data_IF_991150016402
#
_entry.id   IF_991150016402
#
_cell.length_a   1.000
_cell.length_b   1.000
_cell.length_c   1.000
_cell.angle_alpha   90.00
_cell.angle_beta   90.00
_cell.angle_gamma   90.00
#
_symmetry.space_group_name_H-M   'P 1'
#
loop_
_entity.id
_entity.type
_entity.pdbx_description
1 polymer ?
#
# COMPACT_ATOMS: atom_id res chain seq x y z
N UNK A 1 5.55 -24.56 9.67
CA UNK A 1 4.36 -22.90 10.08
C UNK A 1 5.40 -22.02 9.10
N UNK A 2 4.47 -21.21 8.10
CA UNK A 2 4.65 -20.39 7.22
C UNK A 2 5.70 -19.87 7.62
N UNK A 3 7.05 -19.12 6.62
CA UNK A 3 7.43 -18.26 7.04
C UNK A 3 7.54 -16.67 6.86
N UNK A 4 6.38 -16.86 5.35
CA UNK A 4 5.96 -15.58 4.78
C UNK A 4 4.40 -15.56 4.86
N UNK A 5 3.86 -14.13 4.97
CA UNK A 5 2.40 -14.29 4.97
C UNK A 5 2.29 -13.21 4.14
N UNK A 6 1.42 -13.58 2.97
CA UNK A 6 0.75 -12.12 2.31
C UNK A 6 -0.34 -12.61 2.99
N UNK A 7 -0.81 -10.91 3.58
CA UNK A 7 -2.10 -10.04 3.54
C UNK A 7 -2.64 -9.39 2.88
N UNK A 8 -3.95 -9.86 2.88
CA UNK A 8 -4.62 -9.29 1.48
C UNK A 8 -6.18 -8.93 2.31
N UNK A 9 -6.35 -7.66 1.79
CA UNK A 9 -7.77 -7.30 1.87
C UNK A 9 -8.66 -7.61 0.90
N UNK A 10 -10.33 -7.69 0.85
CA UNK A 10 -10.74 -7.71 0.10
C UNK A 10 -12.61 -7.34 0.67
N UNK A 11 -13.15 -6.58 -0.70
CA UNK A 11 -14.28 -6.20 -0.23
C UNK A 11 -15.08 -5.83 -1.47
N UNK A 12 -16.43 -6.43 -2.28
CA UNK A 12 -16.76 -6.61 -2.97
C UNK A 12 -15.86 -7.02 -4.30
N UNK A 13 -15.58 -7.60 -4.73
CA UNK A 13 -14.50 -8.28 -5.52
C UNK A 13 -14.56 -9.64 -6.23
N UNK A 14 -15.91 -10.08 -6.66
CA UNK A 14 -16.56 -11.27 -6.84
C UNK A 14 -15.65 -11.66 -8.43
N UNK A 15 -15.39 -10.56 -9.20
CA UNK A 15 -14.92 -10.22 -10.53
C UNK A 15 -13.17 -10.97 -10.32
N UNK A 16 -12.90 -10.54 -9.47
CA UNK A 16 -11.22 -10.26 -9.64
C UNK A 16 -10.97 -10.90 -8.69
N UNK A 17 -11.11 -11.31 -7.71
CA UNK A 17 -10.23 -12.17 -6.62
C UNK A 17 -9.59 -13.25 -6.91
N UNK A 18 -10.68 -14.33 -8.11
CA UNK A 18 -9.82 -15.54 -8.24
C UNK A 18 -9.00 -15.38 -9.50
N UNK A 19 -8.77 -14.98 -10.06
CA UNK A 19 -7.32 -14.42 -11.19
C UNK A 19 -6.03 -13.71 -10.32
N UNK A 20 -6.66 -12.93 -9.31
CA UNK A 20 -5.30 -12.12 -8.75
C UNK A 20 -5.14 -12.99 -7.81
N UNK A 21 -5.08 -13.42 -6.79
CA UNK A 21 -4.72 -14.94 -5.98
C UNK A 21 -4.30 -15.43 -6.62
N UNK A 22 -4.56 -16.22 -7.58
CA UNK A 22 -4.11 -17.44 -8.67
C UNK A 22 -2.60 -17.10 -8.98
N UNK A 23 -2.65 -15.56 -9.35
CA UNK A 23 -1.62 -15.37 -10.34
C UNK A 23 -0.38 -14.93 -9.17
N UNK A 24 -0.67 -14.89 -8.24
CA UNK A 24 0.36 -14.89 -6.51
C UNK A 24 0.70 -16.05 -5.89
N UNK A 25 -0.43 -17.00 -5.87
CA UNK A 25 -0.63 -18.83 -5.45
C UNK A 25 0.22 -19.44 -6.39
N UNK A 26 0.20 -19.01 -7.42
CA UNK A 26 1.42 -20.43 -8.76
C UNK A 26 2.79 -19.78 -9.09
N UNK A 27 2.98 -18.94 -8.26
CA UNK A 27 4.59 -18.22 -8.09
C UNK A 27 5.38 -18.44 -7.34
N UNK A 28 4.56 -19.20 -5.94
CA UNK A 28 5.03 -18.84 -4.84
C UNK A 28 5.08 -20.76 -3.73
N UNK A 29 6.10 -21.15 -3.02
CA UNK A 29 5.92 -22.69 -2.61
C UNK A 29 4.98 -22.26 -1.31
N UNK A 30 5.71 -23.78 -0.74
CA UNK A 30 5.01 -23.89 0.37
C UNK A 30 4.87 -23.08 1.85
N UNK A 31 6.34 -22.21 2.06
CA UNK A 31 6.53 -21.30 3.03
C UNK A 31 5.65 -19.94 2.94
N UNK A 32 4.34 -20.35 2.20
CA UNK A 32 4.06 -18.78 2.48
C UNK A 32 2.55 -19.38 2.45
N UNK A 33 1.67 -18.72 3.29
CA UNK A 33 0.17 -18.31 3.44
C UNK A 33 -0.16 -17.34 2.97
N UNK A 34 -1.25 -17.31 2.49
CA UNK A 34 -2.23 -16.12 2.09
C UNK A 34 -4.12 -15.53 2.86
N UNK A 35 -3.69 -14.88 3.94
CA UNK A 35 -4.56 -14.65 4.52
C UNK A 35 -5.40 -13.37 4.03
N UNK A 36 -6.63 -13.64 3.68
CA UNK A 36 -7.64 -13.00 3.48
C UNK A 36 -8.57 -12.51 3.70
N UNK A 37 -8.62 -10.90 4.24
CA UNK A 37 -9.92 -10.80 5.44
C UNK A 37 -10.74 -10.20 4.28
N UNK A 38 -12.21 -10.79 3.96
CA UNK A 38 -13.18 -9.50 3.52
C UNK A 38 -13.96 -8.79 4.56
N UNK A 39 -13.97 -7.58 4.33
CA UNK A 39 -15.02 -6.78 5.11
C UNK A 39 -16.40 -6.52 5.08
N UNK A 40 -16.89 -7.99 4.73
CA UNK A 40 -18.27 -8.10 4.88
C UNK A 40 -18.88 -7.72 3.15
N UNK A 41 -18.29 -8.47 2.25
CA UNK A 41 -18.65 -8.74 0.89
C UNK A 41 -20.16 -8.99 0.97
N UNK A 42 -20.89 -8.62 -0.07
CA UNK A 42 -22.31 -8.76 -0.42
C UNK A 42 -22.94 -9.16 -2.24
N UNK A 43 -21.73 -9.14 -2.52
CA UNK A 43 -21.46 -9.59 -4.20
C UNK A 43 -21.45 -11.24 -4.77
N UNK A 44 -20.80 -12.05 -3.73
CA UNK A 44 -20.87 -13.29 -3.86
C UNK A 44 -18.94 -13.38 -3.99
N UNK A 45 -18.22 -12.86 -3.54
CA UNK A 45 -16.85 -12.35 -2.98
C UNK A 45 -16.39 -13.95 -1.78
N UNK A 46 -16.98 -13.58 -0.89
CA UNK A 46 -16.70 -14.76 0.38
C UNK A 46 -16.60 -16.06 -0.21
N UNK A 47 -18.20 -16.62 -0.89
CA UNK A 47 -17.78 -17.28 -1.85
C UNK A 47 -16.75 -18.14 -2.37
N UNK A 48 -16.36 -17.51 -3.45
CA UNK A 48 -15.31 -17.46 -4.43
C UNK A 48 -13.95 -17.85 -3.39
N UNK A 49 -14.04 -17.09 -2.38
CA UNK A 49 -12.81 -16.91 -1.62
C UNK A 49 -12.78 -18.32 -0.62
N UNK A 50 -13.54 -18.85 -0.60
CA UNK A 50 -14.02 -20.36 0.37
C UNK A 50 -13.62 -21.52 -0.86
N UNK A 51 -14.09 -20.75 -2.16
CA UNK A 51 -14.08 -22.18 -2.50
C UNK A 51 -12.30 -22.45 -3.00
N UNK A 52 -11.60 -21.34 -2.97
CA UNK A 52 -9.99 -21.03 -3.11
C UNK A 52 -9.69 -21.51 -1.85
N UNK A 53 -10.06 -21.23 -0.88
CA UNK A 53 -9.36 -21.58 0.99
C UNK A 53 -9.80 -23.58 0.40
N UNK A 54 -10.67 -24.25 0.32
CA UNK A 54 -10.76 -25.23 -0.38
C UNK A 54 -9.41 -26.00 -1.44
N UNK A 55 -9.63 -25.43 -2.10
CA UNK A 55 -8.24 -25.79 -3.44
C UNK A 55 -7.33 -25.50 -3.14
N UNK A 56 -6.85 -24.46 -1.99
CA UNK A 56 -5.43 -24.63 -1.70
C UNK A 56 -5.67 -24.15 -0.40
N UNK A 57 -4.38 -25.03 0.56
CA UNK A 57 -4.67 -25.26 1.83
C UNK A 57 -3.52 -23.87 2.71
N UNK A 58 -2.92 -23.39 1.69
CA UNK A 58 -2.03 -22.01 1.82
C UNK A 58 -2.88 -20.68 1.79
N UNK A 59 -4.62 -20.65 1.42
CA UNK A 59 -5.41 -20.19 1.22
C UNK A 59 -6.29 -19.93 2.78
N UNK A 60 -6.34 -18.54 3.63
CA UNK A 60 -6.74 -19.05 4.91
C UNK A 60 -7.97 -17.28 4.55
N UNK A 61 -9.45 -17.61 4.90
CA UNK A 61 -10.02 -16.71 4.39
C UNK A 61 -10.85 -16.29 6.18
N UNK A 62 -10.54 -15.05 5.96
CA UNK A 62 -10.96 -14.72 7.66
C UNK A 62 -12.79 -13.61 7.31
N UNK A 63 -13.50 -13.90 6.78
CA UNK A 63 -14.64 -13.37 6.07
C UNK A 63 -15.67 -12.73 7.58
N UNK A 64 -15.34 -10.87 7.74
CA UNK A 64 -16.04 -9.98 8.37
C UNK A 64 -17.29 -9.98 8.55
N UNK A 65 -18.38 -9.72 9.22
CA UNK A 65 -19.59 -8.94 9.61
C UNK A 65 -19.71 -7.58 8.84
N UNK A 66 -20.23 -7.26 8.38
CA UNK A 66 -20.33 -6.04 7.88
C UNK A 66 -20.28 -5.21 9.35
N UNK A 67 -19.50 -3.95 9.06
CA UNK A 67 -19.69 -3.17 10.37
C UNK A 67 -19.20 -1.82 9.58
N UNK A 68 -20.52 -0.80 10.28
CA UNK A 68 -20.12 0.82 9.58
C UNK A 68 -19.13 1.78 10.59
N UNK A 69 -18.64 1.13 11.35
CA UNK A 69 -17.44 2.07 11.98
C UNK A 69 -16.03 1.25 12.00
N UNK A 70 -16.35 -0.14 11.44
CA UNK A 70 -14.89 -0.81 10.20
C UNK A 70 -14.46 0.21 8.90
N UNK A 71 -13.08 0.39 8.92
CA UNK A 71 -12.61 0.76 7.68
C UNK A 71 -11.29 0.08 7.24
N UNK A 72 -10.88 0.43 5.92
CA UNK A 72 -10.18 0.13 5.05
C UNK A 72 -8.95 -0.50 6.00
N UNK A 73 -8.27 0.52 6.86
CA UNK A 73 -6.90 0.40 7.53
C UNK A 73 -6.90 -0.89 8.10
N UNK A 74 -8.90 -0.53 9.55
CA UNK A 74 -8.66 -2.17 10.11
C UNK A 74 -8.72 -3.17 9.46
N UNK A 75 -9.25 -3.37 8.49
CA UNK A 75 -9.70 -4.63 7.84
C UNK A 75 -7.74 -5.24 7.17
N UNK A 76 -6.60 -4.25 6.83
CA UNK A 76 -5.24 -4.49 6.87
C UNK A 76 -4.60 -4.62 8.48
N UNK A 77 -4.85 -3.93 9.11
CA UNK A 77 -4.42 -4.09 10.62
C UNK A 77 -5.00 -5.88 10.75
N UNK A 78 -6.29 -5.74 10.50
CA UNK A 78 -6.80 -7.41 11.26
C UNK A 78 -5.97 -8.56 10.15
N UNK A 79 -5.65 -8.49 9.03
CA UNK A 79 -5.01 -9.19 8.06
C UNK A 79 -3.71 -9.85 8.73
N UNK A 80 -2.74 -8.68 8.67
CA UNK A 80 -1.87 -8.66 9.35
C UNK A 80 -1.83 -9.65 10.97
N UNK A 81 -2.81 -9.38 11.42
CA UNK A 81 -2.78 -9.69 13.29
C UNK A 81 -3.08 -11.20 12.91
N UNK A 82 -3.67 -11.74 11.95
CA UNK A 82 -4.55 -13.21 11.36
C UNK A 82 -3.22 -13.80 10.86
N UNK A 83 -2.09 -13.15 10.42
CA UNK A 83 -0.97 -13.79 9.87
C UNK A 83 0.46 -14.32 10.99
N UNK A 84 0.26 -15.51 10.51
CA UNK A 84 1.12 -16.75 10.91
C UNK A 84 2.99 -16.77 10.75
N UNK A 85 2.65 -15.93 9.81
CA UNK A 85 4.35 -16.03 9.33
C UNK A 85 5.26 -14.82 10.03
N UNK A 86 6.77 -14.78 10.04
CA UNK A 86 7.63 -14.27 10.51
C UNK A 86 7.77 -12.64 9.88
N UNK A 87 7.58 -12.99 8.40
CA UNK A 87 7.34 -11.71 7.85
C UNK A 87 5.84 -12.01 6.86
N UNK A 88 5.65 -10.52 6.49
CA UNK A 88 4.34 -9.93 5.99
C UNK A 88 4.56 -8.92 4.46
N UNK A 89 3.75 -10.16 3.44
CA UNK A 89 3.94 -9.07 2.55
C UNK A 89 2.66 -8.28 2.17
N UNK A 90 2.71 -7.19 1.91
CA UNK A 90 0.95 -6.12 2.12
C UNK A 90 1.39 -5.30 0.56
N UNK A 91 -0.01 -4.74 0.40
CA UNK A 91 0.06 -3.65 -0.82
C UNK A 91 -0.03 -4.95 -2.18
N UNK A 92 -0.48 -6.34 -1.78
CA UNK A 92 -1.35 -7.43 -2.68
C UNK A 92 -2.26 -7.46 -3.44
N UNK A 93 -2.98 -6.48 -3.75
CA UNK A 93 -4.33 -5.84 -3.63
C UNK A 93 -5.39 -7.26 -4.54
N UNK A 94 -6.58 -7.69 -4.56
CA UNK A 94 -7.38 -8.38 -5.15
C UNK A 94 -7.79 -7.73 -6.68
N UNK A 95 -7.42 -6.88 -6.94
CA UNK A 95 -7.88 -5.93 -8.08
C UNK A 95 -6.95 -5.86 -9.02
N UNK A 96 -5.70 -6.81 -9.10
CA UNK A 96 -4.74 -6.85 -10.01
C UNK A 96 -4.40 -8.21 -10.39
N UNK A 97 -3.41 -8.71 -11.33
CA UNK A 97 -2.94 -9.34 -11.81
C UNK A 97 -1.43 -9.49 -11.50
N UNK A 98 0.14 -10.03 -10.82
CA UNK A 98 1.04 -9.73 -10.45
C UNK A 98 1.89 -10.87 -11.67
N UNK A 99 2.45 -10.05 -11.77
CA UNK A 99 4.41 -10.99 -12.66
C UNK A 99 4.93 -12.02 -11.78
N UNK A 100 5.21 -12.55 -12.03
CA UNK A 100 5.78 -13.89 -11.36
C UNK A 100 7.14 -13.29 -10.76
N UNK A 101 6.93 -12.84 -9.56
CA UNK A 101 8.29 -11.88 -9.15
C UNK A 101 8.13 -11.62 -7.40
N UNK A 102 6.89 -12.07 -6.77
CA UNK A 102 7.21 -12.15 -5.38
C UNK A 102 8.54 -12.72 -4.41
N UNK A 103 8.62 -13.80 -5.28
CA UNK A 103 9.63 -14.44 -4.72
C UNK A 103 11.26 -13.99 -4.60
N UNK A 104 10.93 -13.26 -5.88
CA UNK A 104 12.11 -12.14 -6.47
C UNK A 104 12.40 -11.09 -5.62
N UNK A 105 11.08 -10.12 -4.79
CA UNK A 105 10.84 -9.31 -3.75
C UNK A 105 11.44 -9.89 -2.61
N UNK A 106 11.57 -11.06 -2.22
CA UNK A 106 11.60 -11.71 -0.58
C UNK A 106 13.09 -11.35 -0.94
N UNK A 107 13.64 -12.57 -1.60
CA UNK A 107 14.89 -12.51 -1.51
C UNK A 107 15.94 -11.32 -1.83
N UNK A 108 15.24 -10.23 -2.36
CA UNK A 108 15.67 -8.49 -1.90
C UNK A 108 15.72 -8.17 -1.01
N UNK A 109 14.66 -8.71 -0.49
CA UNK A 109 14.21 -8.04 1.34
C UNK A 109 15.60 -8.54 1.77
N UNK A 110 15.48 -9.72 1.28
CA UNK A 110 16.95 -10.42 2.77
C UNK A 110 17.78 -10.36 2.41
N UNK A 111 18.55 -9.99 1.09
CA UNK A 111 19.79 -9.41 0.71
C UNK A 111 19.97 -7.88 1.42
N UNK A 112 18.90 -7.26 1.64
CA UNK A 112 19.02 -5.58 2.28
C UNK A 112 19.50 -5.79 3.54
N UNK A 113 18.05 -6.90 4.24
CA UNK A 113 18.31 -7.19 5.73
C UNK A 113 19.83 -7.65 5.92
N UNK A 114 20.92 -7.98 5.79
CA UNK A 114 22.31 -8.40 5.89
C UNK A 114 22.89 -6.96 6.31
N UNK A 115 22.24 -5.87 6.15
CA UNK A 115 23.45 -4.68 5.98
C UNK A 115 22.59 -3.51 6.74
N UNK A 116 21.05 -4.10 6.81
CA UNK A 116 20.32 -3.00 7.39
C UNK A 116 20.03 -3.77 9.18
N UNK A 117 20.76 -2.92 10.13
CA UNK A 117 20.95 -3.42 11.78
C UNK A 117 19.47 -2.76 12.31
N UNK A 118 18.57 -2.81 11.47
CA UNK A 118 17.04 -2.43 12.01
C UNK A 118 15.74 -2.86 11.35
N UNK A 119 14.78 -3.60 11.82
CA UNK A 119 13.60 -3.76 11.58
C UNK A 119 13.45 -2.52 10.54
N UNK A 120 12.61 -3.20 9.09
CA UNK A 120 12.49 -2.12 8.05
C UNK A 120 11.32 -2.86 7.29
N UNK A 121 10.49 -2.19 6.64
CA UNK A 121 9.71 -2.20 5.42
C UNK A 121 10.39 -2.39 4.28
N UNK A 122 10.39 -2.65 3.58
CA UNK A 122 11.01 -2.67 1.81
C UNK A 122 9.37 -2.11 1.30
N UNK A 123 9.30 -1.31 0.60
CA UNK A 123 8.37 -0.77 -0.33
C UNK A 123 8.70 -1.16 -1.89
N UNK A 124 7.84 -1.54 -2.28
CA UNK A 124 7.84 -1.52 -3.89
C UNK A 124 6.28 -1.22 -4.40
N UNK A 125 6.54 -0.24 -5.50
CA UNK A 125 4.94 -0.10 -6.18
C UNK A 125 3.99 -1.28 -6.34
N UNK A 126 3.17 -1.79 -5.27
CA UNK A 126 2.31 -2.82 -5.53
C UNK A 126 2.87 -3.80 -4.80
N UNK A 127 4.03 -3.98 -3.80
CA UNK A 127 4.05 -4.97 -2.81
C UNK A 127 5.14 -4.56 -1.55
N UNK A 128 5.00 -4.62 -0.52
CA UNK A 128 5.55 -4.49 0.83
C UNK A 128 6.06 -5.70 1.40
N UNK A 129 7.19 -5.31 2.18
CA UNK A 129 7.33 -6.49 3.10
C UNK A 129 7.99 -5.69 4.19
N UNK A 130 7.84 -6.52 5.47
CA UNK A 130 8.33 -6.10 6.58
C UNK A 130 8.10 -7.28 8.00
N UNK A 131 8.89 -7.86 9.07
CA UNK A 131 8.90 -8.42 9.73
C UNK A 131 7.62 -7.98 10.64
N UNK A 132 7.05 -8.99 10.82
CA UNK A 132 5.84 -8.95 11.41
C UNK A 132 5.65 -7.67 12.88
N UNK A 133 6.57 -8.13 13.46
CA UNK A 133 6.40 -7.44 14.44
C UNK A 133 7.06 -6.11 13.89
N UNK A 134 7.22 -5.22 12.94
CA UNK A 134 7.42 -3.65 12.48
C UNK A 134 5.61 -3.09 12.94
N UNK A 135 5.23 -3.92 11.91
CA UNK A 135 3.61 -3.82 11.87
C UNK A 135 2.56 -3.72 12.72
N UNK A 136 2.78 -4.79 14.17
CA UNK A 136 2.77 -4.99 14.82
C UNK A 136 2.68 -3.36 16.01
N UNK A 137 4.18 -2.72 15.82
CA UNK A 137 4.67 -2.06 16.36
C UNK A 137 4.02 -0.64 15.97
N UNK A 138 3.95 -0.47 14.84
CA UNK A 138 3.26 0.76 14.18
C UNK A 138 1.80 -0.12 13.17
N UNK A 139 0.95 -0.42 13.73
CA UNK A 139 -0.11 -0.75 13.14
C UNK A 139 -1.05 -0.10 12.50
N UNK A 140 -1.97 -0.65 11.24
CA UNK A 140 -2.61 0.26 10.30
C UNK A 140 -4.13 1.01 11.40
N UNK A 141 -4.17 2.28 11.08
CA UNK A 141 -5.12 3.46 11.82
C UNK A 141 -6.81 2.84 11.00
N UNK A 142 -7.58 2.82 11.85
CA UNK A 142 -8.59 2.98 11.63
C UNK A 142 -9.63 3.73 10.63
N UNK A 143 -8.52 3.90 9.13
CA UNK A 143 -8.82 4.97 8.20
C UNK A 143 -9.97 4.46 7.26
N UNK A 144 -10.27 5.33 6.20
CA UNK A 144 -11.11 4.78 5.32
C UNK A 144 -10.62 5.30 3.61
N UNK A 145 -9.51 5.86 4.09
CA UNK A 145 -8.34 6.19 2.97
C UNK A 145 -7.42 6.59 3.41
N UNK A 146 -6.06 6.56 3.00
CA UNK A 146 -4.76 7.41 3.10
C UNK A 146 -4.17 6.66 4.33
N UNK A 147 -4.89 5.36 4.55
CA UNK A 147 -4.55 4.70 5.82
C UNK A 147 -2.74 4.53 5.59
N UNK A 148 -2.60 4.28 4.09
CA UNK A 148 -0.82 3.78 3.51
C UNK A 148 -0.57 5.42 3.76
N UNK A 149 -0.95 5.90 3.49
CA UNK A 149 0.45 7.63 3.74
C UNK A 149 0.29 7.96 5.14
N UNK A 150 -0.48 7.25 6.17
CA UNK A 150 -0.73 7.38 7.71
C UNK A 150 0.62 6.31 8.22
N UNK A 151 0.90 5.32 7.76
CA UNK A 151 1.44 4.28 8.01
C UNK A 151 2.92 4.92 7.55
N UNK A 152 3.42 5.22 6.35
CA UNK A 152 4.02 5.92 5.80
C UNK A 152 4.90 7.24 6.97
N UNK A 153 4.17 7.88 6.70
CA UNK A 153 4.27 8.83 7.82
C UNK A 153 5.30 8.07 9.23
N UNK A 154 4.61 7.44 9.60
CA UNK A 154 5.15 6.65 10.99
C UNK A 154 6.33 5.96 10.62
N UNK A 155 6.63 5.12 9.37
CA UNK A 155 7.62 4.23 9.53
C UNK A 155 8.78 5.33 9.09
N UNK A 156 8.74 6.25 8.01
CA UNK A 156 9.77 7.71 8.03
C UNK A 156 10.13 8.45 9.43
N UNK A 157 8.98 8.89 10.11
CA UNK A 157 9.68 9.25 11.40
C UNK A 157 10.28 8.31 12.26
N UNK A 158 10.12 6.82 12.16
CA UNK A 158 10.82 5.71 12.71
C UNK A 158 11.88 5.27 11.92
N UNK A 159 12.27 5.97 10.85
CA UNK A 159 13.19 5.40 10.23
C UNK A 159 13.24 3.71 9.92
N UNK A 160 12.19 3.23 9.44
CA UNK A 160 12.04 2.11 9.46
C UNK A 160 11.39 1.41 7.99
N UNK A 161 11.36 2.50 7.03
CA UNK A 161 11.45 2.62 5.68
C UNK A 161 12.27 2.89 4.43
N UNK A 162 12.27 1.78 4.05
CA UNK A 162 13.65 1.50 2.46
C UNK A 162 12.44 1.90 1.33
N UNK A 163 12.68 2.29 -0.29
CA UNK A 163 12.04 2.23 -0.94
C UNK A 163 12.52 1.88 -2.32
N UNK A 164 12.10 0.49 -2.55
CA UNK A 164 12.70 0.74 -3.84
C UNK A 164 12.14 0.83 -5.06
N UNK A 165 12.59 1.24 -5.84
CA UNK A 165 12.30 1.90 -7.42
C UNK A 165 12.66 0.70 -7.96
N UNK A 166 11.11 0.44 -9.25
CA UNK A 166 11.45 -0.80 -9.86
C UNK A 166 10.01 -0.54 -10.75
N UNK A 167 10.61 -1.45 -11.99
CA UNK A 167 9.37 -1.01 -13.01
C UNK A 167 7.91 -1.79 -12.44
N UNK A 168 6.83 -1.88 -13.21
CA UNK A 168 5.60 -2.11 -12.94
C UNK A 168 5.23 -3.56 -12.90
N UNK A 169 5.18 -3.97 -11.68
CA UNK A 169 4.80 -5.97 -11.42
C UNK A 169 3.44 -6.09 -11.48
N UNK A 170 2.56 -4.92 -11.82
CA UNK A 170 1.33 -5.80 -11.85
C UNK A 170 0.51 -4.92 -13.04
N UNK A 171 -0.95 -5.57 -13.37
CA UNK A 171 -1.25 -5.01 -14.24
C UNK A 171 -2.99 -5.13 -13.55
N UNK A 172 -3.64 -3.97 -13.63
CA UNK A 172 -5.17 -3.59 -12.74
C UNK A 172 -6.22 -4.32 -13.58
N UNK A 173 -7.35 -5.35 -12.73
CA UNK A 173 -8.70 -5.77 -13.56
C UNK A 173 -9.74 -5.15 -12.54
N UNK A 174 -10.60 -5.39 -13.44
CA UNK A 174 -11.62 -4.72 -12.93
C UNK A 174 -11.94 -3.44 -12.36
N UNK A 175 -11.47 -2.74 -12.80
CA UNK A 175 -11.32 -1.39 -12.33
C UNK A 175 -11.79 -0.14 -13.15
N UNK A 176 -13.52 -0.05 -13.43
CA UNK A 176 -13.95 1.25 -14.11
C UNK A 176 -14.61 1.84 -12.90
N UNK A 177 -13.56 3.13 -12.60
CA UNK A 177 -14.26 4.32 -11.09
C UNK A 177 -15.02 4.73 -12.05
N UNK A 178 -16.41 5.17 -11.68
CA UNK A 178 -17.11 5.98 -11.62
C UNK A 178 -16.52 7.36 -11.04
N UNK A 179 -17.32 8.15 -11.77
CA UNK A 179 -16.98 10.19 -11.10
C UNK A 179 -17.31 9.93 -9.55
N UNK A 180 -18.34 9.08 -9.25
CA UNK A 180 -19.04 9.22 -8.08
C UNK A 180 -17.67 8.60 -6.78
N UNK A 181 -17.31 7.43 -7.22
CA UNK A 181 -16.48 6.52 -6.88
C UNK A 181 -14.87 7.50 -6.47
N UNK A 182 -14.63 8.58 -7.41
CA UNK A 182 -13.80 8.59 -7.46
C UNK A 182 -13.61 9.99 -6.47
N UNK A 183 -14.80 10.70 -6.87
CA UNK A 183 -15.21 11.64 -5.50
C UNK A 183 -15.34 11.66 -3.79
N UNK A 184 -16.09 10.24 -4.05
CA UNK A 184 -16.07 9.36 -2.51
C UNK A 184 -14.42 9.20 -1.91
N UNK A 185 -13.91 8.88 -2.79
CA UNK A 185 -12.59 8.33 -2.18
C UNK A 185 -11.75 9.84 -2.02
N UNK A 186 -11.69 10.55 -2.37
CA UNK A 186 -11.11 11.45 -1.98
C UNK A 186 -11.84 12.77 -0.83
N UNK A 187 -12.74 12.58 -1.13
CA UNK A 187 -13.47 13.24 0.21
C UNK A 187 -12.66 12.03 1.56
N UNK A 188 -12.79 10.84 1.15
CA UNK A 188 -12.44 10.45 2.37
C UNK A 188 -11.04 10.08 2.50
N UNK A 189 -10.02 10.73 1.64
CA UNK A 189 -8.78 10.90 2.12
C UNK A 189 -8.83 12.41 2.72
N UNK A 190 -9.35 13.41 2.43
CA UNK A 190 -9.57 14.32 3.10
C UNK A 190 -9.69 14.33 4.76
N UNK A 191 -11.31 13.91 4.84
CA UNK A 191 -11.73 13.17 6.05
C UNK A 191 -10.29 12.45 6.98
N UNK A 192 -9.49 11.64 6.10
CA UNK A 192 -8.26 11.21 6.91
C UNK A 192 -7.31 11.61 7.05
N UNK A 193 -7.12 12.85 5.53
CA UNK A 193 -6.23 14.01 6.39
C UNK A 193 -6.34 14.49 7.78
N UNK A 194 -7.61 14.84 7.48
CA UNK A 194 -8.50 15.88 9.29
C UNK A 194 -8.07 14.87 10.33
N UNK A 195 -8.41 13.38 9.92
CA UNK A 195 -8.24 12.50 11.55
C UNK A 195 -6.75 12.39 11.98
N UNK A 196 -5.81 12.52 11.09
CA UNK A 196 -4.38 12.37 11.74
C UNK A 196 -3.76 13.58 11.35
N UNK A 197 -4.79 14.82 11.94
CA UNK A 197 -3.85 15.75 12.09
C UNK A 197 -3.24 16.53 10.99
N UNK A 198 -3.25 16.36 9.96
CA UNK A 198 -2.48 17.29 9.27
C UNK A 198 -3.24 18.79 8.66
N UNK A 199 -2.18 19.53 8.58
CA UNK A 199 -2.56 21.06 8.95
C UNK A 199 -3.37 21.29 7.98
N UNK A 200 -4.65 22.27 8.43
CA UNK A 200 -5.87 22.21 7.35
C UNK A 200 -5.73 23.26 6.03
N UNK A 201 -4.33 24.46 6.79
CA UNK A 201 -4.33 25.22 5.82
C UNK A 201 -3.12 25.34 4.93
N UNK A 202 -2.36 24.05 5.23
CA UNK A 202 -1.35 23.56 4.24
C UNK A 202 -2.08 22.91 3.42
N UNK A 203 -3.64 21.71 3.66
CA UNK A 203 -3.95 21.45 2.76
C UNK A 203 -4.27 22.66 1.32
N UNK A 204 -5.11 23.30 2.36
CA UNK A 204 -5.89 24.69 1.15
C UNK A 204 -4.66 25.09 0.46
N UNK A 205 -3.61 25.21 0.81
CA UNK A 205 -2.29 25.92 0.05
C UNK A 205 -2.09 25.18 -0.83
N UNK A 206 -2.25 23.86 -0.80
CA UNK A 206 -1.52 22.58 -1.61
C UNK A 206 -2.77 22.48 -2.75
N UNK A 207 -3.64 22.81 -2.56
CA UNK A 207 -4.78 22.91 -3.88
C UNK A 207 -5.00 23.95 -4.20
N UNK A 208 -4.04 24.84 -4.62
CA UNK A 208 -4.11 26.48 -4.85
C UNK A 208 -2.52 25.79 -5.60
N UNK A 209 -1.65 25.78 -4.98
CA UNK A 209 0.08 25.08 -5.43
C UNK A 209 -0.03 24.08 -6.51
N UNK A 210 -0.53 23.38 -6.48
CA UNK A 210 -0.86 22.24 -6.97
C UNK A 210 1.35 21.69 -6.97
N UNK A 211 2.16 21.59 -6.31
CA UNK A 211 3.22 20.76 -6.44
C UNK A 211 3.56 19.45 -6.78
N UNK A 212 4.11 19.72 -7.83
CA UNK A 212 4.11 17.92 -8.44
C UNK A 212 5.26 17.42 -7.79
N UNK A 213 5.04 16.24 -7.13
CA UNK A 213 5.71 15.26 -6.75
C UNK A 213 6.05 13.95 -7.15
N UNK A 214 5.21 14.06 -8.26
CA UNK A 214 4.67 12.96 -9.05
C UNK A 214 4.48 11.44 -8.65
N UNK A 215 4.39 11.52 -7.33
CA UNK A 215 4.28 9.51 -6.66
C UNK A 215 3.26 9.49 -6.29
N UNK A 216 2.06 10.35 -6.44
CA UNK A 216 0.46 10.32 -6.24
C UNK A 216 -0.70 11.40 -6.79
N UNK A 217 -0.54 11.91 -7.23
CA UNK A 217 -0.66 13.00 -7.88
C UNK A 217 -1.19 13.04 -9.43
N UNK A 218 -2.77 12.62 -9.75
CA UNK A 218 -3.13 12.50 -11.26
C UNK A 218 -2.52 13.76 -12.22
N UNK A 219 -1.87 13.67 -13.39
CA UNK A 219 -2.20 14.12 -14.37
C UNK A 219 -3.64 15.11 -14.53
N UNK A 220 -3.41 16.28 -14.50
CA UNK A 220 -4.49 17.22 -14.77
C UNK A 220 -3.82 18.76 -15.75
N UNK A 221 -4.59 18.65 -16.71
CA UNK A 221 -4.64 20.15 -17.60
C UNK A 221 -4.80 21.26 -16.89
N UNK A 222 -4.74 22.06 -17.38
CA UNK A 222 -5.16 23.35 -17.26
C UNK A 222 -6.17 23.94 -16.42
N UNK A 223 -7.58 23.44 -17.00
CA UNK A 223 -8.74 23.32 -16.57
C UNK A 223 -9.15 22.63 -15.41
N UNK A 224 -8.48 21.43 -15.73
CA UNK A 224 -8.79 19.99 -14.69
C UNK A 224 -7.72 20.76 -13.25
N UNK A 225 -6.68 21.84 -13.38
CA UNK A 225 -6.40 22.23 -11.87
C UNK A 225 -7.34 23.43 -11.38
N UNK A 226 -8.00 24.30 -12.08
CA UNK A 226 -8.61 25.07 -11.98
C UNK A 226 -10.11 24.59 -10.82
N UNK A 227 -10.43 23.64 -11.76
CA UNK A 227 -11.88 23.03 -11.17
C UNK A 227 -12.10 21.65 -9.75
N UNK A 228 -10.47 21.30 -9.71
CA UNK A 228 -9.93 20.83 -8.61
C UNK A 228 -9.68 22.19 -7.44
N UNK A 229 -8.55 22.49 -7.81
CA UNK A 229 -8.46 23.62 -7.05
C UNK A 229 -9.97 24.08 -6.46
N UNK A 230 -11.03 24.64 -7.35
CA UNK A 230 -12.46 24.90 -6.54
C UNK A 230 -13.42 24.33 -5.83
N UNK A 231 -13.02 22.51 -6.78
CA UNK A 231 -13.44 21.47 -5.59
C UNK A 231 -12.79 21.68 -4.08
N UNK A 232 -11.79 21.50 -4.29
CA UNK A 232 -10.83 21.54 -2.88
C UNK A 232 -11.22 22.12 -1.69
N UNK A 233 -11.12 23.64 -2.13
CA UNK A 233 -11.37 24.78 -1.45
C UNK A 233 -13.07 25.01 -0.94
N UNK A 234 -13.60 23.71 -1.35
CA UNK A 234 -15.14 24.02 -0.87
C UNK A 234 -14.98 22.74 0.20
N UNK A 235 -14.66 21.67 -0.46
CA UNK A 235 -14.51 20.16 0.24
C UNK A 235 -13.51 20.03 1.16
N UNK A 236 -12.40 20.43 1.59
CA UNK A 236 -11.78 20.81 2.33
C UNK A 236 -11.80 20.75 3.76
N UNK A 237 -12.86 22.20 4.52
CA UNK A 237 -13.33 22.74 5.12
C UNK A 237 -14.76 21.57 5.87
N UNK A 238 -15.57 21.36 4.56
CA UNK A 238 -16.59 20.48 4.75
C UNK A 238 -16.21 18.89 5.29
N UNK A 239 -15.01 18.73 4.90
CA UNK A 239 -14.25 17.28 5.29
C UNK A 239 -13.61 17.47 6.55
N UNK A 240 -12.95 18.71 7.20
CA UNK A 240 -12.49 18.70 8.61
C UNK A 240 -13.87 19.33 9.37
N UNK A 241 -14.76 19.46 8.96
CA UNK A 241 -16.07 19.82 9.88
C UNK A 241 -16.44 18.22 10.06
N UNK A 242 -16.15 17.45 9.55
CA UNK A 242 -16.64 16.13 9.37
C UNK A 242 -16.17 15.09 10.09
N UNK A 243 -14.77 15.19 10.01
CA UNK A 243 -14.07 14.68 10.89
C UNK A 243 -13.93 14.73 12.54
N UNK A 244 -14.47 15.86 12.68
CA UNK A 244 -14.76 16.59 14.28
C UNK A 244 -15.32 15.29 15.09
N UNK A 245 -16.00 13.98 14.57
CA UNK A 245 -16.65 13.59 15.50
C UNK A 245 -15.96 12.21 15.43
N UNK A 246 -14.72 12.32 14.11
CA UNK A 246 -14.31 10.96 14.27
C UNK A 246 -13.09 10.76 15.29
N UNK A 247 -12.62 9.17 15.49
CA UNK A 247 -11.14 9.42 16.01
C UNK A 247 -9.85 10.13 15.41
N UNK A 248 -9.45 10.64 16.51
CA UNK A 248 -7.96 11.40 16.14
C UNK A 248 -6.75 10.60 16.10
N UNK A 249 -5.83 11.07 15.81
CA UNK A 249 -4.40 9.77 15.38
C UNK A 249 -3.73 11.26 15.01
N UNK A 250 -2.33 11.21 16.13
CA UNK A 250 -0.99 11.29 16.10
C UNK A 250 -0.28 11.83 14.88
N UNK A 251 -0.48 12.68 13.94
CA UNK A 251 0.97 12.67 12.99
C UNK A 251 2.08 12.44 13.69
N UNK A 252 3.37 11.89 13.24
CA UNK A 252 4.87 12.60 13.77
C UNK A 252 4.92 14.37 13.73
N UNK A 253 5.38 14.77 14.94
CA UNK A 253 6.42 16.12 14.35
C UNK A 253 6.91 16.59 13.01
N UNK A 254 6.75 17.16 12.61
CA UNK A 254 7.49 17.73 11.58
C UNK A 254 6.53 17.19 9.70
N UNK A 255 5.81 16.13 10.60
CA UNK A 255 5.01 15.34 8.73
C UNK A 255 3.28 15.93 8.88
N UNK A 256 3.14 16.97 9.73
CA UNK A 256 1.99 17.48 9.80
C UNK A 256 1.46 17.92 8.28
N UNK A 257 2.13 18.58 7.91
CA UNK A 257 2.09 19.35 6.53
C UNK A 257 1.68 18.19 5.48
N UNK A 258 0.71 18.77 4.95
CA UNK A 258 0.21 18.75 3.21
C UNK A 258 1.69 18.47 2.50
N UNK A 259 2.35 17.34 1.51
CA UNK A 259 3.28 17.88 0.52
C UNK A 259 4.58 16.66 0.82
N UNK A 260 4.48 17.01 2.72
CA UNK A 260 5.79 16.81 3.38
C UNK A 260 5.89 14.90 2.72
N UNK A 261 5.29 14.70 2.92
CA UNK A 261 5.07 13.07 2.99
C UNK A 261 5.29 12.83 1.08
N UNK A 262 5.01 13.41 0.71
CA UNK A 262 4.78 13.38 -0.97
C UNK A 262 6.57 13.76 -1.31
N UNK A 263 7.14 14.55 -0.64
CA UNK A 263 8.60 14.92 -0.40
C UNK A 263 9.56 13.77 -0.17
N UNK A 264 9.25 13.10 1.39
CA UNK A 264 10.24 12.72 1.85
C UNK A 264 9.98 10.85 1.25
N UNK A 265 8.41 10.65 0.27
CA UNK A 265 8.80 9.38 -0.91
C UNK A 265 9.40 9.73 -1.92
N UNK A 266 9.49 10.71 -2.79
CA UNK A 266 10.57 11.73 -3.47
C UNK A 266 11.43 11.19 -3.31
N UNK A 267 12.36 11.69 -1.92
CA UNK A 267 13.69 11.46 -1.75
C UNK A 267 14.46 10.20 -1.51
N UNK A 268 13.78 9.69 -0.84
CA UNK A 268 13.79 8.54 -0.58
C UNK A 268 13.81 7.46 -1.72
N UNK A 269 13.28 7.36 -2.98
CA UNK A 269 13.11 6.23 -3.89
C UNK A 269 15.01 6.21 -4.53
N UNK A 270 14.97 4.89 -4.16
CA UNK A 270 16.56 4.57 -4.47
C UNK A 270 16.36 3.21 -5.89
N UNK A 271 16.81 3.39 -6.66
CA UNK A 271 17.47 1.69 -7.12
C UNK A 271 18.00 0.67 -6.55
N UNK A 272 17.87 -0.35 -6.85
CA UNK A 272 18.63 -1.49 -6.24
C UNK A 272 20.08 -1.38 -5.96
N UNK A 273 20.62 -0.89 -6.78
CA UNK A 273 22.03 -0.30 -7.36
C UNK A 273 22.29 0.49 -6.14
N UNK A 274 21.41 1.93 -5.63
CA UNK A 274 21.56 2.54 -4.96
C UNK A 274 20.99 2.34 -3.19
N UNK A 275 20.76 1.21 -3.28
CA UNK A 275 19.87 0.50 -1.83
C UNK A 275 21.47 0.19 -1.78
N UNK A 276 22.11 -1.12 -2.26
CA UNK A 276 23.32 -1.74 -1.86
C UNK A 276 24.13 -0.82 -1.93
N UNK A 277 24.62 0.39 -2.45
CA UNK A 277 25.91 1.17 -2.15
C UNK A 277 25.73 1.89 -0.81
N UNK A 278 24.23 2.22 -0.62
CA UNK A 278 24.08 2.68 0.61
C UNK A 278 24.56 1.66 2.08
N UNK A 279 23.72 0.67 1.93
CA UNK A 279 23.65 -0.71 2.93
C UNK A 279 25.07 -1.72 3.04
N UNK A 280 26.14 -1.23 2.14
CA UNK A 280 27.49 -1.95 1.68
C UNK A 280 26.78 -3.19 1.68
N UNK A 281 26.00 -3.48 1.16
CA UNK A 281 25.24 -4.67 0.44
C UNK A 281 25.44 -5.47 -0.89
N UNK A 282 25.22 -6.44 -1.16
CA UNK A 282 25.56 -7.07 -2.34
C UNK A 282 23.97 -8.33 -2.54
N UNK A 283 23.12 -7.69 -3.41
CA UNK A 283 22.07 -8.63 -3.72
C UNK A 283 22.19 -9.68 -5.23
N UNK A 284 22.07 -10.95 -4.28
CA UNK A 284 22.50 -12.39 -5.61
C UNK A 284 21.40 -12.42 -6.82
N UNK A 285 22.13 -11.36 -7.71
CA UNK A 285 21.14 -11.09 -9.03
C UNK A 285 20.98 -12.33 -9.57
N UNK A 286 21.68 -13.49 -9.09
CA UNK A 286 22.02 -14.83 -10.16
C UNK A 286 20.66 -15.50 -9.31
N UNK A 287 20.50 -15.18 -7.92
CA UNK A 287 19.37 -16.17 -7.43
C UNK A 287 17.70 -15.51 -7.70
N UNK A 288 18.07 -14.01 -7.99
CA UNK A 288 16.80 -13.77 -9.05
C UNK A 288 16.35 -14.20 -10.47
N UNK A 289 15.07 -14.38 -10.76
CA UNK A 289 14.44 -14.95 -11.82
C UNK A 289 14.74 -13.76 -13.23
N UNK A 290 14.63 -14.64 -14.03
CA UNK A 290 14.80 -13.38 -15.69
C UNK A 290 13.94 -12.61 -15.53
N UNK A 291 12.28 -12.45 -14.71
CA UNK A 291 11.78 -11.53 -14.78
C UNK A 291 12.10 -10.32 -13.83
N UNK A 292 12.27 -10.84 -12.59
CA UNK A 292 12.80 -10.15 -11.52
C UNK A 292 14.11 -9.28 -11.42
N UNK A 293 15.33 -9.90 -12.30
CA UNK A 293 16.28 -9.28 -12.57
C UNK A 293 14.77 -8.06 -13.74
N UNK A 294 14.61 -8.22 -14.61
CA UNK A 294 14.03 -7.22 -15.86
C UNK A 294 13.39 -6.23 -15.06
N UNK A 295 12.85 -6.43 -13.69
CA UNK A 295 11.89 -5.37 -13.55
C UNK A 295 12.21 -4.70 -11.92
N UNK A 296 13.33 -5.46 -11.22
CA UNK A 296 14.06 -5.16 -10.04
C UNK A 296 15.51 -4.34 -9.95
N UNK A 297 16.65 -5.14 -11.21
CA UNK A 297 17.63 -4.59 -11.16
C UNK A 297 17.78 -3.08 -12.62
N UNK A 298 16.41 -2.10 -12.36
CA UNK A 298 17.02 -1.17 -13.55
C UNK A 298 18.29 0.08 -12.98
N UNK A 299 19.03 -0.14 -14.29
CA UNK A 299 20.58 1.22 -14.13
C UNK A 299 20.12 2.40 -14.08
N UNK A 300 18.59 2.83 -14.39
CA UNK A 300 17.97 4.09 -13.70
C UNK A 300 16.59 3.65 -13.54
N UNK A 301 16.08 4.19 -12.52
CA UNK A 301 14.74 4.27 -12.25
C UNK A 301 13.59 4.46 -13.26
N UNK A 302 12.80 3.86 -13.76
CA UNK A 302 12.26 4.90 -14.24
C UNK A 302 11.50 5.64 -14.46
N UNK A 303 11.73 6.77 -14.51
CA UNK A 303 11.11 8.40 -14.56
C UNK A 303 9.52 8.01 -14.93
N UNK A 304 9.00 8.23 -13.95
CA UNK A 304 7.24 8.44 -14.02
C UNK A 304 7.01 9.24 -15.28
N UNK A 305 7.33 8.85 -16.56
CA UNK A 305 6.99 9.45 -17.52
C UNK A 305 7.52 8.27 -19.15
N UNK A 306 6.10 7.78 -18.95
CA UNK A 306 5.28 7.03 -19.88
C UNK A 306 3.74 7.37 -19.44
#
# INVERSE_FOLDING_TARGET
MPRYSVAVCSYNMAETVRPSLRSMLEQVGDDFEFVVVDGGSTDGTVERLRELEAEDDRVRVVALDPDPDRRLGADRQRSIEECDGEYVLTQLDVDDVYEPVVEDFVSIYHDLEAGVDREFLLSGTGINMAPKSLYLELPYRNLASSEDRDLWRRLFAADAMLWLEHAQIREQIGYEKSLSDRLRRDWSGKVADAQVGIDFLSCLRWSVSHPRYYILEERRGPLGRVAKSLYDLVTYPLAYYAARELPRFETPPGLERRGTLERLVAEARKSLSELEAEYEVSVDREALSARGRQLFCLDEPPRADG
#
